data_IF_305022543857
#
_entry.id   IF_305022543857
#
_cell.length_a   1.000
_cell.length_b   1.000
_cell.length_c   1.000
_cell.angle_alpha   90.00
_cell.angle_beta   90.00
_cell.angle_gamma   90.00
#
_symmetry.space_group_name_H-M   'P 1'
#
loop_
_entity.id
_entity.type
_entity.pdbx_description
1 polymer ?
#
# COMPACT_ATOMS: atom_id res chain seq x y z
N UNK A 1 0.02 14.81 6.36
CA UNK A 1 -1.03 14.78 5.09
C UNK A 1 -0.47 15.35 4.43
N UNK A 2 0.17 15.33 2.78
CA UNK A 2 1.31 16.46 2.11
C UNK A 2 0.43 16.40 0.17
N UNK A 3 0.23 15.70 0.07
CA UNK A 3 -0.87 15.76 -1.27
C UNK A 3 -2.39 15.36 -1.28
N UNK A 4 -3.24 15.86 0.41
CA UNK A 4 -4.96 15.50 -0.32
C UNK A 4 -5.12 14.19 0.11
N UNK A 5 -4.06 13.19 0.12
CA UNK A 5 -4.71 12.25 -0.18
C UNK A 5 -4.48 11.26 1.48
N UNK A 6 -5.83 10.78 1.64
CA UNK A 6 -6.72 10.29 3.52
C UNK A 6 -5.27 8.57 2.90
N UNK A 7 -4.65 8.30 4.40
CA UNK A 7 -4.40 7.29 4.62
C UNK A 7 -4.32 6.55 5.96
N UNK A 8 -4.83 5.19 5.84
CA UNK A 8 -5.20 4.58 6.68
C UNK A 8 -3.52 4.06 7.53
N UNK A 9 -3.13 3.88 8.35
CA UNK A 9 -2.16 3.10 9.06
C UNK A 9 -2.58 1.99 9.93
N UNK A 10 -2.08 0.85 9.49
CA UNK A 10 -2.58 -0.25 10.63
C UNK A 10 -0.86 -1.02 11.35
N UNK A 11 -1.04 0.17 12.63
CA UNK A 11 0.51 -0.65 12.92
C UNK A 11 0.02 -1.47 14.39
N UNK A 12 -1.41 -2.37 14.59
CA UNK A 12 -1.70 -2.81 15.35
C UNK A 12 -0.68 -4.57 15.18
N UNK A 13 -0.32 -4.67 17.11
CA UNK A 13 0.58 -5.83 16.92
C UNK A 13 -0.70 -6.81 16.93
N UNK A 14 -1.19 -7.44 15.82
CA UNK A 14 -1.86 -8.25 15.41
C UNK A 14 -0.84 -9.14 14.32
N UNK A 15 -2.11 -10.57 13.73
CA UNK A 15 -1.18 -11.26 12.83
C UNK A 15 -1.49 -10.70 11.67
N UNK A 16 -0.53 -10.84 10.67
CA UNK A 16 -0.45 -10.25 9.67
C UNK A 16 -1.92 -10.36 8.80
N UNK A 17 -2.17 -11.96 8.71
CA UNK A 17 -3.38 -12.27 7.92
C UNK A 17 -4.67 -11.69 8.28
N UNK A 18 -4.90 -11.38 9.99
CA UNK A 18 -6.04 -10.62 10.15
C UNK A 18 -6.29 -8.92 10.03
N UNK A 19 -4.68 -8.87 9.56
CA UNK A 19 -4.92 -7.34 9.61
C UNK A 19 -4.89 -6.98 7.58
N UNK A 20 -4.61 -8.05 7.07
CA UNK A 20 -4.83 -8.04 5.66
C UNK A 20 -6.26 -8.20 5.61
N UNK A 21 -6.74 -9.25 6.38
CA UNK A 21 -8.69 -9.54 6.08
C UNK A 21 -9.21 -8.01 6.60
N UNK A 22 -8.62 -7.52 7.48
CA UNK A 22 -9.49 -6.74 8.05
C UNK A 22 -9.55 -5.31 6.85
N UNK A 23 -8.23 -4.86 6.25
CA UNK A 23 -7.55 -3.95 5.26
C UNK A 23 -8.77 -4.33 4.28
N UNK A 24 -9.11 -5.28 3.63
CA UNK A 24 -9.61 -5.85 3.10
C UNK A 24 -11.12 -5.77 2.86
N UNK A 25 -11.68 -5.67 4.02
CA UNK A 25 -13.05 -5.47 4.41
C UNK A 25 -13.39 -3.68 4.33
N UNK A 26 -12.22 -3.37 4.52
CA UNK A 26 -12.38 -1.62 5.04
C UNK A 26 -12.44 -1.02 3.12
N UNK A 27 -12.02 -1.73 2.36
CA UNK A 27 -11.96 -1.31 0.60
C UNK A 27 -11.05 -0.36 0.57
N UNK A 28 -10.04 -0.86 1.33
CA UNK A 28 -8.91 0.38 0.53
C UNK A 28 -8.36 0.28 -0.67
N UNK A 29 -8.89 1.13 -1.49
CA UNK A 29 -8.25 0.64 -3.12
C UNK A 29 -6.96 0.44 -3.40
N UNK A 30 -5.83 1.41 -2.56
CA UNK A 30 -4.01 1.28 -2.77
C UNK A 30 -4.37 0.98 -1.46
N UNK A 31 -3.28 -0.37 -1.67
CA UNK A 31 -2.53 -1.19 -0.63
C UNK A 31 -1.27 -1.01 -0.55
N UNK A 32 -0.25 -0.95 0.56
CA UNK A 32 0.79 -0.46 0.79
C UNK A 32 1.02 -1.75 1.75
N UNK A 33 2.25 -2.81 1.43
CA UNK A 33 2.62 -3.27 2.84
C UNK A 33 3.92 -3.07 2.93
N UNK A 34 4.20 -3.24 4.10
CA UNK A 34 5.63 -2.80 4.21
C UNK A 34 5.71 -3.67 5.42
N UNK A 35 7.15 -4.54 5.24
CA UNK A 35 7.26 -5.90 5.84
C UNK A 35 9.07 -5.70 5.70
N UNK A 36 10.02 -6.14 6.66
CA UNK A 36 11.06 -5.77 7.12
C UNK A 36 12.30 -6.92 5.70
N UNK A 37 11.59 -7.87 5.39
CA UNK A 37 12.53 -8.86 4.29
C UNK A 37 12.42 -7.80 3.11
N UNK A 38 11.28 -6.87 2.67
CA UNK A 38 11.46 -6.07 1.87
C UNK A 38 11.90 -4.93 1.69
N UNK A 39 12.00 -4.42 2.91
CA UNK A 39 12.57 -3.13 3.06
C UNK A 39 14.09 -3.39 3.30
N UNK A 40 14.71 -4.11 3.41
CA UNK A 40 16.51 -4.32 3.32
C UNK A 40 16.40 -4.57 1.80
N UNK A 41 15.84 -4.67 0.85
CA UNK A 41 16.11 -4.59 -0.45
C UNK A 41 15.07 -3.13 -1.04
N UNK A 42 14.98 -2.48 0.17
CA UNK A 42 14.26 -0.98 -0.08
C UNK A 42 12.92 -0.89 -1.04
N UNK A 43 12.37 -1.92 -1.32
CA UNK A 43 10.99 -2.49 -1.44
C UNK A 43 10.31 -2.52 -0.84
N UNK A 44 8.90 -1.56 -1.44
CA UNK A 44 7.54 -2.16 -1.08
C UNK A 44 6.40 -2.88 -1.93
N UNK A 45 5.74 -3.69 -1.10
CA UNK A 45 4.51 -4.44 -1.79
C UNK A 45 3.23 -3.50 -2.22
N UNK A 46 3.30 -2.96 -3.70
CA UNK A 46 1.73 -2.24 -3.74
C UNK A 46 0.40 -2.94 -4.17
N UNK A 47 -0.29 -3.03 -3.78
CA UNK A 47 -1.41 -3.96 -4.25
C UNK A 47 -2.68 -3.25 -4.60
N UNK A 48 -3.08 -3.22 -6.21
CA UNK A 48 -3.98 -2.31 -6.42
C UNK A 48 -5.59 -3.70 -6.34
N UNK A 49 -6.35 -2.82 -5.42
CA UNK A 49 -7.58 -3.84 -5.19
C UNK A 49 -8.28 -4.01 -5.89
N UNK A 50 -8.31 -3.04 -7.25
CA UNK A 50 -9.29 -2.82 -8.27
C UNK A 50 -9.21 -4.42 -9.59
N UNK A 51 -7.94 -3.69 -9.77
CA UNK A 51 -7.10 -4.65 -10.46
C UNK A 51 -6.81 -6.05 -9.84
N UNK A 52 -6.81 -6.25 -8.60
CA UNK A 52 -5.92 -7.20 -8.48
C UNK A 52 -4.54 -7.31 -8.48
N UNK A 53 -3.74 -6.24 -8.98
CA UNK A 53 -2.38 -6.71 -9.61
C UNK A 53 -1.54 -5.99 -8.13
N UNK A 54 -0.75 -6.85 -8.28
CA UNK A 54 0.51 -6.77 -7.18
C UNK A 54 2.17 -6.46 -7.73
N UNK A 55 2.66 -5.53 -6.74
CA UNK A 55 3.80 -5.27 -8.21
C UNK A 55 4.69 -4.91 -6.21
N UNK A 56 6.44 -4.78 -6.59
CA UNK A 56 7.43 -4.14 -5.91
C UNK A 56 8.11 -3.14 -6.50
N UNK A 57 7.75 -1.93 -5.56
CA UNK A 57 8.32 -0.59 -6.08
C UNK A 57 9.22 -0.05 -5.01
N UNK A 58 10.32 0.41 -5.94
CA UNK A 58 11.35 0.93 -4.76
C UNK A 58 10.44 2.02 -3.94
N UNK A 59 10.90 1.89 -2.27
CA UNK A 59 11.05 2.90 -1.53
C UNK A 59 11.32 4.17 -1.99
N UNK A 60 12.03 4.77 -3.06
CA UNK A 60 12.03 6.31 -3.46
C UNK A 60 10.88 6.65 -4.96
N UNK A 61 10.50 5.21 -4.83
CA UNK A 61 9.09 5.90 -6.00
C UNK A 61 8.22 5.68 -5.64
N UNK A 62 7.99 5.00 -4.48
CA UNK A 62 6.53 4.69 -3.78
C UNK A 62 5.44 5.61 -3.82
N UNK A 63 6.04 7.21 -3.50
CA UNK A 63 4.87 8.13 -3.35
C UNK A 63 4.31 9.15 -4.70
N UNK A 64 5.61 8.97 -5.49
CA UNK A 64 5.39 9.35 -6.93
C UNK A 64 4.34 8.49 -7.67
N UNK A 65 4.59 7.36 -7.64
CA UNK A 65 4.12 6.01 -8.38
C UNK A 65 2.46 6.51 -7.81
N UNK A 66 2.06 6.05 -6.31
CA UNK A 66 0.75 6.25 -5.52
C UNK A 66 -0.10 7.65 -6.17
N UNK A 67 0.49 8.63 -6.14
CA UNK A 67 0.48 10.02 -6.81
C UNK A 67 -0.36 9.85 -8.13
N UNK A 68 0.25 9.54 -9.09
CA UNK A 68 0.43 8.97 -10.18
C UNK A 68 -1.24 7.95 -10.98
N UNK A 69 -1.07 7.21 -9.80
CA UNK A 69 -2.23 5.66 -9.59
C UNK A 69 -3.68 6.52 -9.37
N UNK A 70 -3.49 7.22 -8.11
CA UNK A 70 -4.40 7.89 -7.52
C UNK A 70 -5.39 9.23 -8.47
N UNK A 71 -4.49 10.10 -9.21
CA UNK A 71 -5.11 11.10 -9.87
C UNK A 71 -5.10 10.20 -11.88
N UNK A 72 -4.36 9.91 -11.82
CA UNK A 72 -4.37 8.77 -13.42
C UNK A 72 -5.85 8.50 -13.04
N UNK A 73 -6.40 7.67 -12.34
CA UNK A 73 -7.47 7.31 -12.66
C UNK A 73 -8.84 8.15 -13.02
N UNK A 74 -8.96 8.56 -14.51
CA UNK A 74 -9.81 9.08 -15.29
C UNK A 74 -10.27 8.01 -15.95
#
# INVERSE_FOLDING_TARGET
QAQGIDVLLDDRKERPGVMFADMELIGVPHQLVIGDRNLDAEDIEYKNRRSGEKQMIKLSAIVDFLVSEITGAK
#
